data_IF_742048434335
#
_entry.id   IF_742048434335
#
_cell.length_a   1.000
_cell.length_b   1.000
_cell.length_c   1.000
_cell.angle_alpha   90.00
_cell.angle_beta   90.00
_cell.angle_gamma   90.00
#
_symmetry.space_group_name_H-M   'P 1'
#
loop_
_entity.id
_entity.type
_entity.pdbx_description
1 polymer ?
#
# COMPACT_ATOMS: atom_id res chain seq x y z
N UNK A 1 17.98 -9.23 20.04
CA UNK A 1 18.80 -8.37 19.36
C UNK A 1 17.61 -6.76 19.31
N UNK A 2 18.44 -5.71 18.78
CA UNK A 2 17.55 -4.53 18.71
C UNK A 2 16.41 -4.73 18.25
N UNK A 3 14.93 -4.52 17.65
CA UNK A 3 13.82 -4.76 16.91
C UNK A 3 13.48 -3.29 16.74
N UNK A 4 13.03 -3.02 15.41
CA UNK A 4 12.01 -1.42 15.47
C UNK A 4 10.81 -2.45 14.31
N UNK A 5 9.71 -1.61 15.13
CA UNK A 5 8.60 -1.80 14.81
C UNK A 5 7.99 -1.26 13.92
N UNK A 6 7.19 -1.77 12.65
CA UNK A 6 6.97 -1.75 11.35
C UNK A 6 5.06 -1.52 11.47
N UNK A 7 4.74 -0.28 10.79
CA UNK A 7 3.11 -0.28 11.25
C UNK A 7 2.69 -0.37 9.32
N UNK A 8 2.05 -1.58 9.26
CA UNK A 8 1.57 -2.28 8.10
C UNK A 8 0.04 -1.98 7.82
N UNK A 9 -0.43 -1.09 6.57
CA UNK A 9 -1.34 -0.51 6.70
C UNK A 9 -1.81 -0.84 5.38
N UNK A 10 -1.86 -1.79 4.20
CA UNK A 10 -2.37 -2.25 3.36
C UNK A 10 -2.23 -3.77 3.25
N UNK A 11 -1.76 -4.45 2.25
CA UNK A 11 -1.61 -6.16 1.93
C UNK A 11 -0.46 -6.61 3.20
N UNK A 12 0.44 -5.50 4.44
CA UNK A 12 0.87 -5.97 5.62
C UNK A 12 -0.30 -6.11 6.60
N UNK A 13 -1.32 -5.97 6.55
CA UNK A 13 -2.62 -5.99 7.72
C UNK A 13 -2.41 -7.70 7.55
N UNK A 14 -2.35 -8.85 6.44
CA UNK A 14 -2.38 -9.77 6.99
C UNK A 14 -0.55 -10.18 6.75
N UNK A 15 -0.31 -10.83 7.95
CA UNK A 15 0.36 -11.83 8.10
C UNK A 15 1.03 -13.06 7.27
N UNK A 16 0.56 -13.62 7.23
CA UNK A 16 0.94 -14.37 5.84
C UNK A 16 1.47 -13.40 4.65
N UNK A 17 0.82 -12.78 4.32
CA UNK A 17 1.57 -11.51 3.28
C UNK A 17 2.64 -10.92 3.57
N UNK A 18 2.88 -10.57 5.09
CA UNK A 18 4.07 -9.80 5.51
C UNK A 18 5.07 -10.99 5.31
N UNK A 19 5.17 -12.25 5.89
CA UNK A 19 5.99 -13.23 6.04
C UNK A 19 6.39 -13.73 4.72
N UNK A 20 6.01 -13.48 3.47
CA UNK A 20 6.43 -13.38 2.01
C UNK A 20 8.03 -12.70 2.15
N UNK A 21 8.06 -11.24 2.74
CA UNK A 21 9.03 -10.17 2.56
C UNK A 21 10.35 -10.37 3.11
N UNK A 22 9.83 -10.39 4.69
CA UNK A 22 10.33 -10.66 5.90
C UNK A 22 10.22 -11.17 6.85
N UNK A 23 11.07 -11.95 7.40
CA UNK A 23 10.80 -12.21 9.11
C UNK A 23 10.51 -11.14 10.77
N UNK A 24 9.74 -11.64 11.23
CA UNK A 24 8.94 -10.41 11.77
C UNK A 24 8.33 -11.50 13.18
N UNK A 25 8.55 -10.75 14.09
CA UNK A 25 7.65 -10.87 15.71
C UNK A 25 6.80 -10.45 16.03
N UNK A 26 5.63 -10.32 17.29
CA UNK A 26 5.16 -9.98 17.75
C UNK A 26 3.64 -9.15 17.17
N UNK A 27 2.70 -9.74 16.21
CA UNK A 27 2.28 -9.21 15.08
C UNK A 27 0.84 -8.96 16.03
N UNK A 28 0.59 -7.71 15.99
CA UNK A 28 -0.43 -7.40 16.55
C UNK A 28 -1.67 -6.02 15.90
N UNK A 29 -2.93 -5.80 16.18
CA UNK A 29 -3.68 -4.16 15.49
C UNK A 29 -2.68 -3.31 16.36
N UNK A 30 -2.71 -2.36 16.11
CA UNK A 30 -2.36 -0.75 16.72
C UNK A 30 -2.66 0.51 15.92
N UNK A 31 -3.19 1.10 16.67
CA UNK A 31 -3.50 3.04 15.76
C UNK A 31 -2.38 3.59 15.76
N UNK A 32 -2.54 4.32 14.71
CA UNK A 32 -1.92 5.49 14.64
C UNK A 32 -2.64 6.93 14.22
N UNK A 33 -2.37 7.67 14.72
CA UNK A 33 -2.98 8.96 14.97
C UNK A 33 -2.85 10.19 13.42
N UNK A 34 -3.49 10.62 13.16
CA UNK A 34 -3.07 12.42 12.27
C UNK A 34 -2.68 11.16 11.00
N UNK A 35 -3.05 10.18 10.66
CA UNK A 35 -2.50 9.68 9.17
C UNK A 35 -3.85 8.57 8.78
N UNK A 36 -3.95 8.72 7.71
CA UNK A 36 -5.13 8.07 6.84
C UNK A 36 -4.46 7.56 5.46
N UNK A 37 -5.59 6.60 5.48
CA UNK A 37 -5.29 5.35 3.76
C UNK A 37 -5.99 6.26 2.71
N UNK A 38 -5.12 6.27 1.70
CA UNK A 38 -5.19 6.69 0.11
C UNK A 38 -4.50 5.66 -0.84
N UNK A 39 -5.15 5.22 -1.90
CA UNK A 39 -4.53 4.41 -3.21
C UNK A 39 -3.89 5.64 -3.74
N UNK A 40 -2.84 6.41 -3.30
CA UNK A 40 -1.97 7.47 -3.95
C UNK A 40 -0.97 7.35 -4.79
N UNK A 41 -0.16 5.93 -4.13
CA UNK A 41 0.82 5.52 -4.73
C UNK A 41 1.11 4.86 -5.45
N UNK A 42 1.57 5.11 -6.73
CA UNK A 42 2.43 3.59 -7.52
C UNK A 42 3.06 2.75 -6.66
N UNK A 43 2.57 1.62 -6.74
CA UNK A 43 3.48 0.51 -6.50
C UNK A 43 4.02 -0.66 -7.35
N UNK A 44 5.38 -0.51 -8.10
CA UNK A 44 5.92 -1.36 -8.86
C UNK A 44 5.98 -2.93 -8.52
N UNK A 45 6.16 -3.30 -7.51
CA UNK A 45 5.75 -4.99 -7.02
C UNK A 45 4.39 -5.16 -7.58
N UNK A 46 3.19 -4.53 -7.33
CA UNK A 46 2.15 -4.69 -8.28
C UNK A 46 2.12 -5.03 -9.44
N UNK A 47 3.01 -4.43 -10.24
CA UNK A 47 3.29 -4.09 -11.79
C UNK A 47 3.94 -5.10 -12.10
N UNK A 48 5.33 -5.83 -11.66
CA UNK A 48 5.85 -6.87 -12.03
C UNK A 48 5.32 -7.74 -11.53
N UNK A 49 4.42 -7.99 -10.76
CA UNK A 49 3.53 -9.26 -10.04
C UNK A 49 2.22 -9.29 -11.09
N UNK A 50 2.03 -8.67 -12.07
CA UNK A 50 1.02 -8.18 -12.69
C UNK A 50 -0.09 -8.00 -12.09
N UNK A 51 -0.16 -7.49 -10.75
CA UNK A 51 -1.24 -6.95 -9.64
C UNK A 51 -1.81 -5.83 -10.25
N UNK A 52 -1.07 -5.29 -11.18
CA UNK A 52 -1.47 -3.42 -11.18
C UNK A 52 -1.07 -3.37 -13.07
N UNK A 53 -2.07 -2.85 -13.76
CA UNK A 53 -2.47 -2.39 -14.99
C UNK A 53 -1.69 -1.37 -15.16
N UNK A 54 -0.68 -0.86 -16.06
CA UNK A 54 -0.04 0.91 -16.15
C UNK A 54 -1.20 1.22 -17.72
N UNK A 55 -1.74 0.95 -18.47
CA UNK A 55 -2.29 1.34 -19.43
C UNK A 55 -3.54 1.41 -19.09
N UNK A 56 -4.30 1.00 -18.31
CA UNK A 56 -5.76 1.38 -17.17
C UNK A 56 -5.61 2.33 -16.19
N UNK A 57 -4.49 2.30 -15.73
CA UNK A 57 -3.89 3.24 -14.84
C UNK A 57 -4.34 2.75 -13.17
N UNK A 58 -4.60 1.52 -13.15
CA UNK A 58 -5.10 0.53 -12.38
C UNK A 58 -4.11 0.19 -11.33
N UNK A 59 -3.13 0.89 -11.25
CA UNK A 59 -1.62 1.05 -10.50
C UNK A 59 -1.94 1.72 -8.85
N UNK A 60 -2.71 2.30 -8.51
CA UNK A 60 -2.83 2.55 -7.40
C UNK A 60 -2.50 1.56 -6.43
N UNK A 61 -1.50 1.85 -5.36
CA UNK A 61 -1.05 1.03 -3.83
C UNK A 61 -1.77 1.87 -2.80
N UNK A 62 -1.69 1.63 -1.66
CA UNK A 62 -1.83 2.29 -0.73
C UNK A 62 -0.74 2.87 0.16
N UNK A 63 -0.78 4.37 0.48
CA UNK A 63 -0.22 4.87 1.08
C UNK A 63 -0.26 5.67 2.12
N UNK A 64 -0.09 6.09 3.17
CA UNK A 64 -0.49 7.10 4.65
C UNK A 64 -0.09 8.39 4.19
N UNK A 65 -1.25 9.47 4.04
CA UNK A 65 -1.53 10.78 4.03
C UNK A 65 -2.03 11.47 5.44
N UNK A 66 -1.03 12.57 5.69
CA UNK A 66 -1.66 13.54 6.68
C UNK A 66 -3.18 13.25 6.53
N UNK A 67 -3.55 13.43 8.10
CA UNK A 67 -5.18 13.44 8.59
C UNK A 67 -5.65 14.55 9.66
N UNK A 68 -6.75 14.84 9.70
CA UNK A 68 -6.69 15.83 11.08
C UNK A 68 -6.31 15.02 12.51
N UNK A 69 -5.75 15.93 13.40
CA UNK A 69 -4.65 14.81 14.45
C UNK A 69 -5.38 13.95 14.98
N UNK A 70 -6.74 14.05 14.97
CA UNK A 70 -7.32 13.08 16.22
C UNK A 70 -8.03 11.87 15.23
N UNK A 71 -7.50 12.16 13.74
CA UNK A 71 -8.41 10.58 13.32
C UNK A 71 -7.49 9.27 13.18
N UNK A 72 -8.22 8.44 13.41
CA UNK A 72 -7.25 7.13 13.97
C UNK A 72 -7.16 6.04 12.88
N UNK A 73 -6.29 5.65 12.58
CA UNK A 73 -5.98 4.89 11.26
C UNK A 73 -5.44 3.14 11.90
N UNK A 74 -6.42 2.32 12.14
CA UNK A 74 -5.81 0.79 12.38
C UNK A 74 -4.05 0.48 11.65
N UNK A 75 -3.71 0.15 12.26
CA UNK A 75 -2.69 -1.14 11.47
C UNK A 75 -2.07 -2.43 11.98
N UNK A 76 -1.30 -2.53 11.19
CA UNK A 76 -0.98 -4.00 11.97
C UNK A 76 0.51 -3.68 12.09
N UNK A 77 1.22 -3.83 13.52
CA UNK A 77 2.27 -3.80 14.42
C UNK A 77 3.29 -5.03 13.81
N UNK A 78 4.59 -4.62 13.83
CA UNK A 78 5.24 -6.14 13.22
C UNK A 78 6.69 -5.43 14.11
N UNK A 79 7.06 -6.40 14.68
CA UNK A 79 8.49 -5.88 15.29
C UNK A 79 9.82 -7.02 14.86
N UNK A 80 10.92 -6.41 13.63
CA UNK A 80 11.33 -6.52 12.65
C UNK A 80 13.14 -6.55 13.54
N UNK A 81 13.96 -7.13 13.40
CA UNK A 81 15.00 -7.20 14.03
C UNK A 81 15.98 -6.49 12.26
N UNK A 82 17.00 -5.92 13.02
CA UNK A 82 17.91 -4.54 11.84
C UNK A 82 18.71 -5.88 10.69
N UNK A 83 18.48 -7.09 10.87
CA UNK A 83 18.71 -8.10 9.66
C UNK A 83 17.64 -8.15 8.62
N UNK A 84 16.55 -8.12 8.96
CA UNK A 84 15.16 -8.25 8.11
C UNK A 84 14.94 -6.98 7.76
N UNK A 85 15.34 -5.71 8.56
CA UNK A 85 15.21 -4.36 7.81
C UNK A 85 15.65 -4.21 6.09
N UNK A 86 16.68 -4.82 5.64
CA UNK A 86 16.43 -4.67 4.21
C UNK A 86 15.65 -5.38 3.45
N UNK A 87 14.84 -5.99 3.96
CA UNK A 87 13.50 -6.52 3.18
C UNK A 87 12.10 -6.01 3.11
N UNK A 88 12.10 -5.43 4.48
CA UNK A 88 11.37 -4.53 4.73
C UNK A 88 11.33 -3.28 3.94
N UNK A 89 12.64 -2.55 3.67
CA UNK A 89 12.74 -1.53 2.82
C UNK A 89 12.67 -2.00 1.01
N UNK A 90 13.12 -3.45 0.80
CA UNK A 90 13.01 -3.48 -0.53
C UNK A 90 11.52 -3.68 -0.65
N UNK A 91 10.80 -4.40 -0.46
CA UNK A 91 8.86 -4.59 -0.10
C UNK A 91 8.96 -3.18 -0.68
N UNK A 92 8.88 -2.13 0.46
CA UNK A 92 8.09 -1.09 0.36
C UNK A 92 8.99 0.21 -0.58
N UNK A 93 9.81 -0.02 -1.50
CA UNK A 93 10.48 0.62 -2.10
C UNK A 93 9.42 1.66 -2.86
N UNK A 94 9.77 2.80 -2.90
CA UNK A 94 9.15 3.73 -3.36
C UNK A 94 8.21 4.55 -2.36
N UNK A 95 8.51 4.30 -1.20
CA UNK A 95 7.76 5.11 0.04
C UNK A 95 8.37 5.77 0.34
N UNK A 96 8.05 7.09 1.00
CA UNK A 96 8.78 7.57 2.44
C UNK A 96 8.13 6.90 3.86
N UNK A 97 9.31 6.54 4.80
CA UNK A 97 9.38 5.97 5.29
C UNK A 97 9.55 7.01 6.54
N UNK A 98 8.34 6.94 7.52
CA UNK A 98 8.37 8.17 8.67
C UNK A 98 8.39 7.17 10.10
N UNK A 99 8.98 7.83 11.16
CA UNK A 99 8.46 7.18 12.65
C UNK A 99 7.64 8.36 12.95
N UNK A 100 6.33 7.17 13.41
CA UNK A 100 5.29 7.95 13.60
C UNK A 100 5.11 7.39 15.19
N UNK A 101 4.37 7.96 16.07
CA UNK A 101 3.90 7.45 17.51
C UNK A 101 2.46 6.30 16.65
N UNK A 102 2.52 5.17 17.57
CA UNK A 102 1.99 4.44 17.84
C UNK A 102 0.74 4.28 19.44
N UNK A 103 -0.46 3.35 18.97
CA UNK A 103 -0.81 2.74 20.74
C UNK A 103 -1.34 1.39 20.35
N UNK A 104 -1.24 0.92 21.12
CA UNK A 104 -2.18 -0.68 20.93
C UNK A 104 -3.30 -0.62 22.51
N UNK A 105 -4.93 -0.74 21.93
CA UNK A 105 -5.73 -0.26 22.53
C UNK A 105 -6.16 -1.50 23.43
N UNK A 106 -6.58 -1.18 24.49
CA UNK A 106 -6.88 -2.57 25.51
C UNK A 106 -8.20 -3.17 25.21
N UNK A 107 -8.08 -4.42 25.26
CA UNK A 107 -8.91 -5.66 24.83
C UNK A 107 -10.39 -5.58 25.22
N UNK A 108 -10.64 -4.36 26.11
CA UNK A 108 -11.71 -4.43 26.96
C UNK A 108 -12.34 -2.61 26.19
N UNK A 109 -13.31 -2.65 26.31
CA UNK A 109 -13.89 -0.82 26.37
C UNK A 109 -14.10 -0.03 28.09
N UNK A 110 -12.90 0.61 27.95
CA UNK A 110 -12.74 0.83 29.13
C UNK A 110 -11.04 0.87 29.52
N UNK A 111 -10.39 -0.64 29.20
CA UNK A 111 -9.27 -0.26 29.17
C UNK A 111 -8.05 0.70 28.91
N UNK A 112 -7.30 1.40 29.04
CA UNK A 112 -6.62 2.37 28.53
C UNK A 112 -5.36 1.59 27.58
N UNK A 113 -4.79 2.14 27.19
CA UNK A 113 -3.49 1.90 26.20
C UNK A 113 -2.70 0.78 26.78
N UNK A 114 -2.01 -0.50 26.11
CA UNK A 114 -1.64 -1.41 26.65
C UNK A 114 0.03 -1.07 26.35
N UNK A 115 0.06 -0.73 24.79
CA UNK A 115 1.35 0.10 24.70
C UNK A 115 1.37 1.29 23.90
N UNK A 116 2.22 1.97 24.03
CA UNK A 116 2.94 2.82 22.95
C UNK A 116 4.32 2.74 22.39
N UNK A 117 4.35 3.19 21.86
CA UNK A 117 6.26 3.43 21.16
C UNK A 117 6.10 4.40 19.70
N UNK A 118 7.36 4.01 18.98
CA UNK A 118 7.31 4.86 17.65
C UNK A 118 7.41 3.19 16.65
N UNK A 119 6.89 3.71 15.23
CA UNK A 119 6.85 2.47 14.19
C UNK A 119 7.91 3.38 12.94
N UNK A 120 7.54 2.30 12.57
CA UNK A 120 8.22 3.08 11.01
C UNK A 120 6.87 2.88 9.40
N UNK A 121 6.52 3.73 9.33
CA UNK A 121 5.12 3.86 8.63
C UNK A 121 5.24 4.33 7.34
N UNK A 122 5.05 3.55 5.99
CA UNK A 122 5.09 3.98 4.63
C UNK A 122 3.63 5.10 4.25
N UNK A 123 4.47 6.32 4.11
CA UNK A 123 3.98 7.27 3.69
C UNK A 123 3.83 7.30 1.97
N UNK A 124 2.81 8.41 1.33
CA UNK A 124 2.93 8.97 0.53
C UNK A 124 4.14 9.82 0.32
N UNK A 125 5.24 10.06 -0.72
CA UNK A 125 6.15 11.25 -0.69
C UNK A 125 5.65 12.44 -0.98
N UNK A 126 5.68 13.40 -1.14
CA UNK A 126 4.99 14.73 -1.42
C UNK A 126 5.98 15.41 -2.69
N UNK A 127 6.03 15.24 -3.70
CA UNK A 127 6.66 15.42 -4.96
C UNK A 127 7.12 14.42 -5.06
N UNK A 128 8.00 14.29 -6.94
CA UNK A 128 8.43 13.45 -7.53
C UNK A 128 10.11 13.56 -7.02
N UNK A 129 10.22 15.01 -6.81
CA UNK A 129 11.68 15.27 -5.83
C UNK A 129 12.30 14.90 -4.71
N UNK A 130 11.07 14.53 -3.74
CA UNK A 130 11.21 13.96 -2.53
C UNK A 130 11.56 12.15 -2.92
N UNK A 131 10.86 11.95 -4.31
CA UNK A 131 11.11 10.38 -4.10
C UNK A 131 12.04 10.71 -4.81
N UNK A 132 13.03 11.61 -5.75
CA UNK A 132 14.19 10.80 -5.98
C UNK A 132 14.89 11.11 -5.15
N UNK A 133 15.04 11.93 -4.57
CA UNK A 133 16.20 12.02 -3.24
C UNK A 133 16.34 10.62 -2.46
N UNK A 134 14.94 9.68 -2.49
CA UNK A 134 15.02 8.38 -1.55
C UNK A 134 15.52 7.91 -2.20
N UNK A 135 14.51 7.85 -3.77
CA UNK A 135 15.00 6.27 -4.52
C UNK A 135 15.35 6.28 -5.51
N UNK A 136 16.70 7.73 -5.92
CA UNK A 136 17.42 7.39 -7.11
C UNK A 136 18.68 6.92 -6.58
N UNK A 137 19.50 6.46 -7.61
CA UNK A 137 20.66 5.98 -7.82
C UNK A 137 21.67 6.81 -6.99
N UNK A 138 22.33 6.94 -5.50
CA UNK A 138 22.82 7.37 -4.48
C UNK A 138 21.66 8.45 -3.76
N UNK A 139 20.70 7.79 -3.90
CA UNK A 139 19.50 8.63 -2.93
C UNK A 139 19.65 7.75 -1.11
N UNK A 140 19.46 8.23 -0.32
CA UNK A 140 19.14 8.18 0.67
C UNK A 140 18.47 6.75 1.08
N UNK A 141 17.85 5.90 0.15
CA UNK A 141 17.64 4.55 0.52
C UNK A 141 18.61 3.20 0.55
N UNK A 142 19.09 3.49 -0.88
CA UNK A 142 20.70 2.63 -0.94
C UNK A 142 21.64 2.15 -0.28
N UNK A 143 21.60 3.28 0.98
CA UNK A 143 22.12 2.34 2.59
C UNK A 143 21.70 1.35 2.71
N UNK A 144 20.01 1.61 2.93
CA UNK A 144 19.24 0.49 3.89
C UNK A 144 18.71 -0.80 2.53
N UNK A 145 18.94 -0.66 1.49
CA UNK A 145 18.65 -1.67 0.13
C UNK A 145 20.33 -2.31 -0.24
N UNK A 146 21.31 -2.12 0.71
CA UNK A 146 23.24 -2.31 -0.22
C UNK A 146 22.85 -3.90 -0.34
N UNK A 147 22.93 -4.29 -1.32
CA UNK A 147 23.34 -5.57 -1.79
C UNK A 147 21.79 -6.26 -2.54
N UNK A 148 20.52 -5.81 -1.95
CA UNK A 148 19.44 -5.94 -3.27
C UNK A 148 19.26 -5.45 -4.13
N UNK A 149 19.43 -6.25 -5.39
CA UNK A 149 19.54 -6.20 -6.98
C UNK A 149 18.01 -5.90 -7.46
N UNK A 150 17.22 -5.99 -6.64
CA UNK A 150 15.52 -5.63 -7.15
C UNK A 150 15.96 -3.65 -7.07
N UNK A 151 16.23 -3.57 -5.29
CA UNK A 151 16.07 -1.95 -5.33
C UNK A 151 17.15 -1.15 -6.20
N UNK A 152 18.36 -2.09 -6.21
CA UNK A 152 19.38 -1.62 -7.42
C UNK A 152 17.98 -1.38 -8.82
N UNK A 153 17.65 -2.52 -9.60
CA UNK A 153 16.78 -1.93 -10.67
C UNK A 153 16.24 -1.14 -10.65
N UNK A 154 15.16 -1.28 -9.47
CA UNK A 154 14.11 -0.11 -8.96
C UNK A 154 14.87 1.39 -9.53
N UNK A 155 15.58 1.87 -8.28
CA UNK A 155 16.73 3.03 -8.64
C UNK A 155 17.13 3.13 -9.81
N UNK A 156 17.55 2.43 -10.48
CA UNK A 156 17.69 2.45 -11.95
C UNK A 156 16.95 3.00 -13.25
N UNK A 157 15.51 2.43 -13.03
CA UNK A 157 14.63 2.82 -14.14
C UNK A 157 14.04 4.05 -13.46
N UNK A 158 14.18 4.68 -12.28
CA UNK A 158 13.75 6.11 -12.20
C UNK A 158 12.21 6.14 -12.27
N UNK A 159 11.91 4.95 -11.58
CA UNK A 159 9.85 5.06 -12.01
C UNK A 159 9.78 6.19 -10.45
N UNK A 160 8.82 7.33 -11.25
CA UNK A 160 8.42 8.23 -10.40
C UNK A 160 7.37 7.06 -9.99
N UNK A 161 6.94 7.78 -8.56
CA UNK A 161 5.74 7.41 -7.58
C UNK A 161 4.87 8.73 -8.48
N UNK A 162 3.43 7.78 -9.03
CA UNK A 162 2.82 8.77 -10.03
C UNK A 162 2.18 9.37 -8.26
N UNK A 163 2.36 10.97 -8.56
CA UNK A 163 1.93 11.86 -7.72
C UNK A 163 0.72 11.87 -8.15
N UNK A 164 -0.21 11.92 -7.02
CA UNK A 164 -2.00 12.33 -6.89
C UNK A 164 -2.45 13.29 -8.24
N UNK A 165 -3.12 12.39 -9.25
CA UNK A 165 -3.72 13.64 -10.18
C UNK A 165 -4.61 14.46 -9.56
N UNK A 166 -4.65 15.82 -10.46
CA UNK A 166 -5.41 17.09 -9.89
C UNK A 166 -7.12 16.64 -9.99
N UNK A 167 -7.06 16.98 -8.71
CA UNK A 167 -9.08 16.61 -7.95
C UNK A 167 -10.52 17.05 -9.48
N UNK A 168 -9.85 17.58 -10.27
CA UNK A 168 -10.50 18.20 -11.75
C UNK A 168 -10.32 16.59 -12.93
N UNK A 169 -9.78 15.90 -12.28
CA UNK A 169 -9.44 14.80 -13.43
C UNK A 169 -10.09 13.43 -13.16
N UNK A 170 -10.96 13.12 -12.08
CA UNK A 170 -11.07 11.89 -11.42
C UNK A 170 -12.60 12.30 -10.57
N UNK A 171 -13.64 11.72 -11.74
CA UNK A 171 -14.82 10.90 -11.63
C UNK A 171 -15.15 9.56 -12.06
N UNK A 172 -15.37 9.33 -10.90
CA UNK A 172 -15.25 7.71 -11.05
C UNK A 172 -15.40 6.92 -11.89
N UNK A 173 -14.53 5.62 -12.40
CA UNK A 173 -14.47 4.73 -12.97
C UNK A 173 -14.13 2.96 -13.27
N UNK A 174 -14.79 2.02 -12.52
CA UNK A 174 -15.37 0.99 -13.46
C UNK A 174 -16.69 0.79 -14.21
N UNK A 175 -16.77 -0.36 -14.60
CA UNK A 175 -16.24 -0.86 -15.65
C UNK A 175 -16.77 -0.79 -16.89
N UNK A 176 -16.09 -1.72 -17.71
CA UNK A 176 -16.99 -2.57 -18.89
C UNK A 176 -16.68 -3.80 -19.27
N UNK A 177 -15.49 -4.80 -19.17
CA UNK A 177 -15.57 -6.08 -18.82
C UNK A 177 -13.76 -6.35 -18.60
N UNK A 178 -14.22 -6.57 -16.49
CA UNK A 178 -13.19 -6.53 -15.75
C UNK A 178 -12.09 -7.40 -16.02
N UNK A 179 -11.98 -8.77 -17.10
CA UNK A 179 -11.46 -9.97 -17.04
C UNK A 179 -11.88 -11.07 -18.29
N UNK A 180 -11.30 -10.23 -19.53
CA UNK A 180 -11.28 -11.47 -20.62
C UNK A 180 -10.49 -12.38 -20.82
N UNK A 181 -9.23 -12.65 -19.48
CA UNK A 181 -8.63 -13.82 -18.39
C UNK A 181 -8.53 -13.65 -17.62
N UNK A 182 -8.85 -14.32 -16.55
CA UNK A 182 -8.60 -14.37 -14.73
C UNK A 182 -7.19 -14.69 -14.92
N UNK A 183 -6.61 -14.12 -14.30
CA UNK A 183 -5.47 -13.94 -13.40
C UNK A 183 -4.66 -14.45 -14.20
N UNK A 184 -3.71 -14.38 -15.08
CA UNK A 184 -2.97 -15.11 -16.56
C UNK A 184 -1.48 -14.33 -16.74
N UNK A 185 -0.39 -15.16 -16.31
CA UNK A 185 1.37 -14.31 -16.18
C UNK A 185 1.26 -13.50 -17.19
N UNK A 186 1.27 -12.37 -16.94
CA UNK A 186 2.01 -11.27 -17.74
C UNK A 186 3.63 -10.97 -16.90
N UNK A 187 4.76 -11.43 -17.21
CA UNK A 187 5.88 -11.61 -17.45
C UNK A 187 6.34 -11.22 -19.02
N UNK A 188 6.28 -9.41 -19.42
CA UNK A 188 6.83 -9.23 -20.44
C UNK A 188 8.04 -8.24 -20.08
N UNK A 189 9.20 -9.15 -20.32
CA UNK A 189 10.53 -8.72 -20.32
C UNK A 189 10.33 -7.66 -21.57
N UNK A 190 11.37 -6.56 -20.57
CA UNK A 190 11.71 -5.42 -21.38
C UNK A 190 10.70 -4.28 -22.03
N UNK A 191 9.86 -3.80 -21.25
CA UNK A 191 8.80 -2.83 -21.35
C UNK A 191 9.44 -1.71 -20.73
N UNK A 192 10.22 -0.80 -21.90
CA UNK A 192 10.55 0.18 -21.57
C UNK A 192 9.29 1.72 -21.88
N UNK A 193 8.73 1.91 -20.70
CA UNK A 193 7.48 2.40 -21.10
C UNK A 193 8.05 4.31 -21.22
N UNK A 194 7.42 3.87 -22.20
CA UNK A 194 7.21 5.39 -22.78
C UNK A 194 6.22 6.57 -22.59
N UNK A 195 6.23 6.85 -21.38
CA UNK A 195 5.11 8.24 -20.63
C UNK A 195 4.72 8.92 -21.87
N UNK A 196 3.50 9.17 -22.21
CA UNK A 196 2.73 10.14 -23.02
C UNK A 196 3.03 11.44 -22.58
N UNK A 197 3.85 12.28 -23.01
CA UNK A 197 3.64 13.68 -22.57
C UNK A 197 2.58 14.51 -22.26
N UNK A 198 2.51 14.80 -21.14
CA UNK A 198 1.91 15.46 -20.27
C UNK A 198 0.16 14.98 -20.38
N UNK A 199 -0.10 14.31 -19.90
CA UNK A 199 -1.35 13.64 -19.67
C UNK A 199 -1.59 12.95 -18.14
N UNK A 200 -2.38 13.67 -17.38
CA UNK A 200 -2.30 12.87 -15.55
C UNK A 200 -3.49 11.90 -16.05
N UNK A 201 -3.04 10.84 -15.62
CA UNK A 201 -3.67 9.91 -15.29
C UNK A 201 -4.10 9.65 -14.18
N UNK A 202 -5.38 9.01 -13.86
CA UNK A 202 -5.75 8.83 -12.39
C UNK A 202 -5.28 7.57 -11.72
N UNK A 203 -4.54 7.31 -10.19
CA UNK A 203 -4.50 6.19 -9.81
C UNK A 203 -5.59 5.63 -9.23
N UNK A 204 -6.16 4.28 -9.97
CA UNK A 204 -7.39 3.88 -9.19
C UNK A 204 -6.41 2.29 -9.02
N UNK A 205 -7.47 2.27 -7.81
CA UNK A 205 -6.81 0.71 -6.87
C UNK A 205 -6.72 -0.53 -7.94
N UNK A 206 -5.59 -1.24 -7.77
CA UNK A 206 -5.52 -2.29 -8.61
C UNK A 206 -6.70 -3.36 -7.79
N UNK A 207 -7.58 -4.23 -8.79
CA UNK A 207 -8.60 -4.40 -8.71
C UNK A 207 -8.31 -6.02 -7.57
N UNK A 208 -6.94 -6.83 -7.86
CA UNK A 208 -6.32 -7.83 -7.32
C UNK A 208 -5.92 -7.06 -5.42
N UNK A 209 -5.04 -6.04 -6.16
CA UNK A 209 -4.37 -5.58 -4.73
C UNK A 209 -5.74 -4.80 -3.70
N UNK A 210 -6.76 -4.40 -4.44
CA UNK A 210 -7.89 -3.68 -3.31
C UNK A 210 -8.51 -5.01 -2.72
N UNK A 211 -8.67 -6.42 -3.49
CA UNK A 211 -8.95 -7.32 -3.08
C UNK A 211 -8.45 -7.81 -1.62
N UNK A 212 -6.94 -8.11 -2.26
CA UNK A 212 -6.00 -8.88 -0.82
C UNK A 212 -6.05 -7.47 0.79
N UNK A 213 -6.00 -6.26 -0.01
CA UNK A 213 -6.14 -5.36 0.75
C UNK A 213 -7.24 -5.69 1.91
N UNK A 214 -8.50 -5.69 1.24
CA UNK A 214 -10.22 -5.79 1.46
C UNK A 214 -10.22 -7.09 2.38
N UNK A 215 -9.40 -8.21 2.04
CA UNK A 215 -9.51 -9.69 2.65
C UNK A 215 -8.75 -9.60 3.90
N UNK A 216 -7.67 -8.90 3.90
CA UNK A 216 -6.52 -9.10 5.15
C UNK A 216 -7.68 -7.94 6.31
N UNK A 217 -8.05 -6.89 5.35
CA UNK A 217 -8.79 -5.90 6.49
C UNK A 217 -10.49 -6.72 7.89
N UNK A 218 -10.73 -7.21 6.97
CA UNK A 218 -11.94 -8.21 7.25
C UNK A 218 -11.56 -9.15 8.01
N UNK A 219 -10.44 -10.32 7.61
CA UNK A 219 -9.81 -10.88 8.88
C UNK A 219 -9.48 -10.37 10.24
N UNK A 220 -8.75 -8.95 10.14
CA UNK A 220 -8.93 -8.20 11.19
C UNK A 220 -9.98 -7.89 11.98
N UNK A 221 -11.11 -8.04 11.28
CA UNK A 221 -12.64 -7.68 11.74
C UNK A 221 -12.56 -5.98 11.74
N UNK A 222 -11.96 -5.12 10.39
CA UNK A 222 -11.55 -3.62 10.40
C UNK A 222 -12.33 -3.25 9.19
N UNK A 223 -12.54 -4.45 8.51
CA UNK A 223 -13.29 -3.77 7.08
C UNK A 223 -13.92 -2.65 7.02
N UNK A 224 -15.05 -2.61 7.88
CA UNK A 224 -15.64 -1.38 7.33
C UNK A 224 -14.78 0.38 7.89
N UNK A 225 -13.99 0.24 8.57
CA UNK A 225 -13.13 0.93 8.98
C UNK A 225 -12.10 1.53 7.47
N UNK A 226 -11.57 0.60 7.44
CA UNK A 226 -10.88 0.50 5.76
C UNK A 226 -11.89 0.50 4.89
N UNK A 227 -13.13 0.63 4.40
CA UNK A 227 -13.53 1.04 3.39
C UNK A 227 -14.08 2.45 3.90
N UNK A 228 -14.48 2.76 4.44
CA UNK A 228 -14.90 4.28 5.27
C UNK A 228 -13.87 5.15 5.73
N UNK A 229 -12.31 4.77 6.10
CA UNK A 229 -11.68 5.80 6.35
C UNK A 229 -10.08 5.74 4.97
N UNK A 230 -10.60 5.21 4.13
CA UNK A 230 -9.23 5.04 2.82
C UNK A 230 -10.10 5.70 1.75
N UNK A 231 -9.24 6.57 1.16
CA UNK A 231 -9.51 7.18 0.26
C UNK A 231 -8.84 7.16 -1.19
N UNK A 232 -9.13 7.44 -2.24
CA UNK A 232 -8.65 7.50 -3.56
C UNK A 232 -7.57 8.09 -3.36
N UNK A 233 -6.63 8.05 -4.86
CA UNK A 233 -5.87 9.35 -5.32
C UNK A 233 -6.36 10.78 -5.00
N UNK A 234 -7.74 10.93 -5.19
CA UNK A 234 -8.14 12.68 -5.35
C UNK A 234 -8.13 12.69 -4.03
N UNK A 235 -7.50 12.18 -3.18
CA UNK A 235 -7.90 12.62 -1.32
C UNK A 235 -9.25 13.03 -0.97
N UNK A 236 -10.52 12.60 -1.26
CA UNK A 236 -11.75 12.94 -1.36
C UNK A 236 -12.85 11.68 -1.14
N UNK A 237 -12.29 11.02 -2.69
CA UNK A 237 -13.89 9.98 -3.23
C UNK A 237 -13.18 8.74 -1.52
N UNK A 238 -13.84 8.39 -1.20
CA UNK A 238 -13.73 7.09 -0.10
C UNK A 238 -14.17 6.01 -0.66
N UNK A 239 -13.68 5.02 -0.10
CA UNK A 239 -12.88 3.56 -0.99
C UNK A 239 -14.73 2.68 -0.74
N UNK A 240 -15.66 3.09 -0.15
CA UNK A 240 -17.11 2.81 0.02
C UNK A 240 -17.95 3.21 -1.00
N UNK A 241 -17.93 4.71 -1.02
CA UNK A 241 -17.93 5.34 -2.21
C UNK A 241 -18.23 4.84 -3.36
N UNK A 242 -17.05 4.92 -3.76
CA UNK A 242 -16.44 4.35 -4.98
C UNK A 242 -16.79 2.96 -5.11
N UNK A 243 -16.49 2.14 -4.32
CA UNK A 243 -17.32 1.02 -4.68
C UNK A 243 -18.71 0.69 -4.79
N UNK A 244 -19.20 1.47 -4.47
CA UNK A 244 -20.82 1.34 -4.60
C UNK A 244 -21.25 1.65 -6.07
N UNK A 245 -20.50 2.88 -6.24
CA UNK A 245 -20.75 3.29 -7.88
C UNK A 245 -19.80 2.02 -8.83
N UNK A 246 -19.53 0.98 -8.47
CA UNK A 246 -18.81 0.19 -8.78
C UNK A 246 -19.10 -1.17 -8.91
N UNK A 247 -20.10 -1.92 -9.18
CA UNK A 247 -20.80 -3.24 -7.61
C UNK A 247 -20.16 -4.28 -8.63
N UNK A 248 -19.85 -4.19 -9.75
CA UNK A 248 -18.64 -5.26 -10.10
C UNK A 248 -17.34 -6.01 -9.15
N UNK A 249 -17.29 -4.33 -9.43
CA UNK A 249 -15.48 -4.36 -8.54
C UNK A 249 -16.17 -4.97 -7.07
N UNK A 250 -17.12 -4.17 -6.54
CA UNK A 250 -17.23 -4.67 -5.41
C UNK A 250 -17.99 -5.91 -4.72
N UNK A 251 -18.57 -6.87 -5.95
CA UNK A 251 -18.73 -8.03 -6.02
C UNK A 251 -17.65 -8.68 -6.31
N UNK A 252 -16.90 -8.22 -6.45
CA UNK A 252 -15.24 -9.08 -7.02
C UNK A 252 -14.53 -8.84 -5.36
N UNK A 253 -14.29 -7.75 -4.68
CA UNK A 253 -13.83 -7.14 -3.47
C UNK A 253 -14.40 -8.00 -2.45
N UNK A 254 -15.59 -7.91 -2.56
CA UNK A 254 -16.64 -9.02 -1.41
C UNK A 254 -16.61 -10.45 -1.51
N UNK A 255 -16.16 -11.12 -2.74
CA UNK A 255 -15.79 -12.78 -3.17
C UNK A 255 -14.34 -13.32 -2.09
N UNK A 256 -13.69 -12.58 -1.63
CA UNK A 256 -12.60 -12.65 -0.57
C UNK A 256 -12.83 -13.21 0.66
N UNK A 257 -13.61 -13.61 1.16
CA UNK A 257 -14.00 -13.69 2.41
C UNK A 257 -14.45 -15.06 2.25
N UNK A 258 -14.30 -16.10 1.53
CA UNK A 258 -15.29 -17.37 0.95
C UNK A 258 -13.69 -18.66 0.69
N UNK A 259 -12.70 -17.72 -0.39
CA UNK A 259 -11.53 -18.66 -0.90
C UNK A 259 -10.23 -18.47 0.31
N UNK A 260 -9.39 -19.59 0.37
CA UNK A 260 -8.09 -19.14 -0.01
C UNK A 260 -7.76 -18.06 -1.21
N UNK A 261 -7.61 -17.12 -1.02
CA UNK A 261 -6.81 -16.61 -2.44
C UNK A 261 -5.83 -17.21 -2.36
N UNK A 262 -5.57 -18.04 -3.81
CA UNK A 262 -4.07 -18.64 -3.55
C UNK A 262 -2.79 -17.70 -3.20
N UNK A 263 -2.50 -17.90 -2.09
CA UNK A 263 -1.77 -17.14 -1.36
C UNK A 263 -0.40 -17.15 -2.25
N UNK A 264 0.06 -17.70 -2.89
CA UNK A 264 0.86 -17.59 -4.32
C UNK A 264 1.18 -16.60 -4.93
N UNK A 265 0.84 -15.17 -4.81
CA UNK A 265 0.64 -14.10 -5.48
C UNK A 265 2.35 -13.44 -4.93
#
# INVERSE_FOLDING_TARGET
>A
MASVTIAGVGSLLSEASARRSFDFDNFRIGEVLGWRRAFCQANWVNVSLGLARVETGEVGALAMVPADEDFVSHVALMDVTEDELPGFYEREAGYRILRVAFTVPGLRPGEGQRERGEALLCTACTDDAEADALWSPGGRMERHCSGSEYAAEWMRRSLRPLWPAPQELLPIRPPQDFCRSQLGNCHEEGMVLSYPPSGHFGLYPSPGYLRGCAAAHARAGLLDHFLDSTLLSDLRTDLRSYLLANPRLASFVAEADGDEIDEDF
#
